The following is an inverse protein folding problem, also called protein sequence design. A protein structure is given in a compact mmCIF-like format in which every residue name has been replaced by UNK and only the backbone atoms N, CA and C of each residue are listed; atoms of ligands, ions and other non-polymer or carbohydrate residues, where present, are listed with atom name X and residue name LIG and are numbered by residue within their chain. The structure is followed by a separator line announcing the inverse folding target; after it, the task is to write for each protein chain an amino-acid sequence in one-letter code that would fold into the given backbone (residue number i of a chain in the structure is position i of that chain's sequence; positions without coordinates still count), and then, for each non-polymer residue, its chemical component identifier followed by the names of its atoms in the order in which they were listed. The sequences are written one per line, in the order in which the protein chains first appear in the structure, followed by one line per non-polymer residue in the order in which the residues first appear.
data_IF_842506638753
#
_entry.id   IF_842506638753
#
_cell.length_a   1.000
_cell.length_b   1.000
_cell.length_c   1.000
_cell.angle_alpha   90.00
_cell.angle_beta   90.00
_cell.angle_gamma   90.00
#
_symmetry.space_group_name_H-M   'P 1'
#
loop_
_entity.id
_entity.type
_entity.pdbx_description
1 polymer ?
#
# COMPACT_ATOMS: atom_id res chain seq x y z
N UNK A 1 -18.65 -3.58 -17.34
CA UNK A 1 -17.25 -2.68 -17.60
C UNK A 1 -15.90 -2.96 -16.66
N UNK A 2 -14.85 -3.07 -17.56
CA UNK A 2 -13.80 -3.01 -16.86
C UNK A 2 -13.36 -1.91 -15.80
N UNK A 3 -12.86 -1.99 -15.37
CA UNK A 3 -12.35 -1.31 -13.64
C UNK A 3 -11.21 -1.40 -13.70
N UNK A 4 -10.48 -0.25 -13.86
CA UNK A 4 -9.15 0.12 -14.30
C UNK A 4 -8.19 1.12 -12.65
N UNK A 5 -7.56 0.42 -11.95
CA UNK A 5 -7.14 0.64 -11.15
C UNK A 5 -5.26 1.14 -11.52
N UNK A 6 -4.85 1.83 -10.01
CA UNK A 6 -3.21 2.68 -10.38
C UNK A 6 -2.64 2.50 -8.84
N UNK A 7 -1.59 2.10 -8.74
CA UNK A 7 -0.44 1.80 -7.81
C UNK A 7 -0.43 3.59 -6.71
N UNK A 8 -0.82 3.64 -5.67
CA UNK A 8 -0.32 4.62 -4.52
C UNK A 8 0.09 3.46 -3.41
N UNK A 9 0.81 4.39 -2.57
CA UNK A 9 1.56 4.34 -1.99
C UNK A 9 1.55 5.03 -0.67
N UNK A 10 1.53 4.41 0.56
CA UNK A 10 1.27 5.10 1.89
C UNK A 10 2.55 6.45 2.13
N UNK A 11 2.20 6.81 2.82
CA UNK A 11 3.47 8.42 3.04
C UNK A 11 4.83 7.46 3.32
N UNK A 12 4.82 6.74 4.40
CA UNK A 12 6.17 5.80 4.98
C UNK A 12 6.95 5.26 4.11
N UNK A 13 6.15 5.10 2.80
CA UNK A 13 7.15 4.40 1.79
C UNK A 13 7.92 5.09 0.91
N UNK A 14 9.38 5.52 0.92
CA UNK A 14 10.10 6.25 0.54
C UNK A 14 11.71 5.39 -0.67
N UNK A 15 10.83 4.04 -0.67
CA UNK A 15 11.85 3.41 -1.41
C UNK A 15 11.50 3.48 -3.35
N UNK A 16 12.36 3.73 -4.18
CA UNK A 16 10.98 4.14 -5.72
C UNK A 16 10.61 3.01 -5.71
N UNK A 17 9.25 2.83 -6.03
CA UNK A 17 8.23 1.60 -6.51
C UNK A 17 7.75 2.72 -7.80
N UNK A 18 8.00 1.89 -8.65
CA UNK A 18 7.37 2.00 -10.18
C UNK A 18 6.43 1.07 -10.83
N UNK A 19 5.57 1.07 -10.91
CA UNK A 19 4.86 3.02 -11.31
C UNK A 19 3.77 3.44 -10.46
N UNK A 20 4.24 3.22 -8.87
CA UNK A 20 3.63 3.42 -8.10
C UNK A 20 3.57 5.01 -8.17
N UNK A 21 2.37 5.95 -7.25
CA UNK A 21 2.07 7.60 -7.03
C UNK A 21 2.78 7.45 -5.70
N UNK A 22 3.57 8.13 -5.06
CA UNK A 22 3.99 8.13 -4.13
C UNK A 22 4.40 9.38 -3.64
N UNK A 23 4.70 9.91 -1.92
CA UNK A 23 4.37 10.62 -1.22
C UNK A 23 3.23 11.08 -0.71
N UNK A 24 2.70 12.20 -0.35
CA UNK A 24 1.66 12.73 0.46
C UNK A 24 0.30 12.05 -0.16
N UNK A 25 -0.70 11.32 0.11
CA UNK A 25 -1.49 9.73 -0.18
C UNK A 25 -2.56 10.77 -1.04
N UNK A 26 -3.17 11.60 0.18
CA UNK A 26 -4.41 13.31 -0.34
C UNK A 26 -4.01 13.66 -1.88
N UNK A 27 -3.41 14.12 -2.15
CA UNK A 27 -2.95 14.67 -3.73
C UNK A 27 -2.94 13.44 -4.70
N UNK A 28 -2.49 12.74 -4.11
CA UNK A 28 -2.26 11.52 -5.05
C UNK A 28 -3.31 10.92 -5.70
N UNK A 29 -3.89 10.63 -4.57
CA UNK A 29 -5.32 10.15 -4.47
C UNK A 29 -5.77 10.91 -5.28
N UNK A 30 -6.56 12.50 -5.26
CA UNK A 30 -6.88 13.57 -6.08
C UNK A 30 -7.01 12.94 -7.77
N UNK A 31 -5.01 12.80 -8.10
CA UNK A 31 -4.82 13.20 -9.33
C UNK A 31 -5.24 11.76 -9.66
N UNK A 32 -5.50 10.74 -9.11
CA UNK A 32 -6.01 9.13 -10.04
C UNK A 32 -7.58 9.48 -10.10
N UNK A 33 -8.34 9.98 -9.06
CA UNK A 33 -9.59 10.26 -9.06
C UNK A 33 -9.79 11.43 -10.27
N UNK A 34 -9.38 12.49 -10.68
CA UNK A 34 -9.13 13.01 -11.91
C UNK A 34 -8.89 12.98 -12.95
N UNK A 35 -8.15 11.68 -13.01
CA UNK A 35 -7.65 10.99 -14.78
C UNK A 35 -8.93 9.74 -14.58
N UNK A 36 -9.83 9.45 -13.48
CA UNK A 36 -10.47 8.84 -14.15
C UNK A 36 -10.66 7.24 -13.92
N UNK A 37 -9.65 7.12 -12.69
CA UNK A 37 -9.68 5.56 -11.92
C UNK A 37 -10.61 5.05 -11.59
N UNK A 38 -10.61 3.53 -11.26
CA UNK A 38 -11.77 3.24 -10.39
C UNK A 38 -11.43 2.98 -8.94
N UNK A 39 -10.33 2.69 -9.32
CA UNK A 39 -9.50 2.19 -7.94
C UNK A 39 -7.84 2.49 -7.76
N UNK A 40 -7.28 1.85 -6.66
CA UNK A 40 -5.65 2.29 -6.68
C UNK A 40 -5.67 0.43 -5.56
N UNK A 41 -4.54 0.29 -5.75
CA UNK A 41 -3.79 -0.71 -5.37
C UNK A 41 -2.52 0.15 -4.19
N UNK A 42 -2.63 -0.35 -3.01
CA UNK A 42 -1.80 0.27 -1.80
C UNK A 42 -0.93 -0.59 -1.68
N UNK A 43 0.53 0.65 -1.75
CA UNK A 43 1.46 -0.06 -1.45
C UNK A 43 1.81 0.14 -0.08
N UNK A 44 2.19 -0.67 0.82
CA UNK A 44 2.58 -0.68 2.37
C UNK A 44 3.88 -1.21 2.91
N UNK A 45 4.76 -0.48 4.04
CA UNK A 45 5.28 -0.84 4.58
C UNK A 45 5.40 -1.54 6.09
N UNK A 46 4.51 -0.91 6.85
CA UNK A 46 4.36 -1.05 8.37
C UNK A 46 2.93 -0.76 8.37
N UNK A 47 2.03 -2.13 8.76
CA UNK A 47 0.65 -2.14 8.50
C UNK A 47 0.27 -1.92 9.61
N UNK A 48 0.62 -2.10 10.99
CA UNK A 48 0.71 -1.58 11.98
C UNK A 48 0.66 -0.03 12.67
N UNK A 49 1.22 1.08 11.78
CA UNK A 49 1.38 2.03 11.90
C UNK A 49 0.03 2.85 10.77
N UNK A 50 -0.35 1.90 9.87
CA UNK A 50 -1.64 2.56 9.19
C UNK A 50 -3.15 2.69 10.03
N UNK A 51 -3.65 3.79 10.07
CA UNK A 51 -4.86 3.19 10.59
C UNK A 51 -5.99 3.14 9.61
N UNK A 52 -6.77 2.28 9.54
CA UNK A 52 -7.31 1.43 8.34
C UNK A 52 -8.86 1.98 8.12
N UNK A 53 -9.32 2.96 9.21
CA UNK A 53 -10.58 3.80 9.06
C UNK A 53 -10.36 5.01 8.19
N UNK A 54 -9.37 5.73 8.21
CA UNK A 54 -8.68 6.91 8.00
C UNK A 54 -8.57 6.32 6.49
N UNK A 55 -7.69 5.74 6.28
CA UNK A 55 -7.52 5.24 4.88
C UNK A 55 -8.33 4.64 4.14
N UNK A 56 -9.43 3.77 4.32
CA UNK A 56 -10.51 3.81 3.93
C UNK A 56 -11.45 5.32 3.57
N UNK A 57 -11.44 5.97 4.51
CA UNK A 57 -11.86 7.18 4.27
C UNK A 57 -11.45 8.30 2.83
N UNK A 58 -10.07 8.40 3.18
CA UNK A 58 -9.26 9.07 2.40
C UNK A 58 -10.05 8.58 0.66
N UNK A 59 -9.84 7.56 0.37
CA UNK A 59 -9.77 6.52 -0.85
C UNK A 59 -11.34 6.57 -1.14
N UNK A 60 -12.39 6.34 -0.12
CA UNK A 60 -13.52 6.10 -0.57
C UNK A 60 -14.46 7.84 -0.72
N UNK A 61 -13.65 8.47 0.11
CA UNK A 61 -14.61 10.08 -0.51
C UNK A 61 -14.13 10.72 -1.39
N UNK A 62 -13.11 10.19 -2.79
CA UNK A 62 -12.77 10.47 -3.93
C UNK A 62 -13.28 9.21 -4.99
N UNK A 63 -14.40 8.51 -4.13
CA UNK A 63 -15.13 7.58 -5.38
C UNK A 63 -14.61 6.37 -5.96
N UNK A 64 -13.07 6.35 -5.08
CA UNK A 64 -11.89 5.35 -5.48
C UNK A 64 -12.41 3.94 -4.40
N UNK A 65 -12.39 2.54 -5.01
CA UNK A 65 -12.23 1.75 -4.27
C UNK A 65 -10.55 0.98 -4.50
N UNK A 66 -10.61 0.09 -3.04
CA UNK A 66 -9.40 -0.50 -2.66
C UNK A 66 -9.36 -1.73 -3.58
N UNK A 67 -8.45 -2.28 -4.58
CA UNK A 67 -8.53 -3.10 -5.42
C UNK A 67 -7.08 -4.12 -4.75
N UNK A 68 -6.30 -3.96 -4.15
CA UNK A 68 -5.28 -4.53 -3.89
C UNK A 68 -4.42 -4.03 -3.00
N UNK A 69 -3.34 -5.00 -1.98
CA UNK A 69 -2.95 -4.37 -1.00
C UNK A 69 -1.48 -5.08 -1.98
N UNK A 70 -0.75 -3.65 -1.31
CA UNK A 70 0.97 -4.36 -2.42
C UNK A 70 2.01 -3.90 -1.52
N UNK A 71 3.18 -5.26 -1.22
CA UNK A 71 3.72 -5.78 0.28
C UNK A 71 5.45 -5.15 -0.06
N UNK A 72 5.86 -4.83 -1.59
CA UNK A 72 6.98 -4.96 -1.56
C UNK A 72 8.15 -4.12 -1.03
N UNK A 73 7.47 -2.90 -0.99
CA UNK A 73 8.62 -2.01 0.09
C UNK A 73 8.58 -2.63 1.54
N UNK A 74 8.10 -4.12 1.98
CA UNK A 74 8.62 -4.39 2.96
C UNK A 74 9.75 -5.09 2.80
N UNK A 75 10.74 -6.06 1.58
CA UNK A 75 11.74 -6.01 1.05
C UNK A 75 12.51 -4.72 0.95
N UNK A 76 11.63 -4.12 -0.31
CA UNK A 76 12.94 -3.30 -0.60
C UNK A 76 13.27 -2.19 0.10
N UNK A 77 12.36 -2.16 0.94
CA UNK A 77 12.30 -0.74 1.72
C UNK A 77 13.36 -0.86 3.45
N UNK A 78 12.48 -1.92 4.10
CA UNK A 78 13.21 -2.40 5.34
C UNK A 78 14.36 -3.81 4.67
N UNK A 79 13.90 -4.40 3.92
CA UNK A 79 14.92 -6.27 3.50
C UNK A 79 14.34 -7.05 4.42
N UNK A 80 13.07 -7.07 4.62
CA UNK A 80 12.65 -8.01 5.27
C UNK A 80 12.06 -9.17 3.95
N UNK A 81 12.61 -10.61 4.11
CA UNK A 81 11.88 -11.39 3.34
C UNK A 81 11.95 -11.96 4.16
N UNK A 82 10.47 -13.53 3.54
CA UNK A 82 10.35 -14.44 3.80
C UNK A 82 11.25 -15.79 3.69
N UNK A 83 12.26 -15.83 2.53
CA UNK A 83 12.88 -16.66 2.24
C UNK A 83 14.95 -16.02 3.38
N UNK A 84 14.49 -15.27 4.03
CA UNK A 84 15.86 -14.73 4.42
C UNK A 84 16.35 -15.53 5.68
N UNK A 85 17.67 -15.78 5.91
CA UNK A 85 18.58 -16.71 6.18
C UNK A 85 18.14 -16.26 8.28
N UNK A 86 17.68 -14.97 8.48
CA UNK A 86 17.77 -14.98 10.19
C UNK A 86 16.19 -15.48 10.12
N UNK A 87 15.63 -15.81 11.54
CA UNK A 87 14.80 -16.65 11.87
C UNK A 87 13.85 -15.31 12.31
N UNK A 88 14.54 -14.32 12.91
CA UNK A 88 13.82 -13.39 13.24
C UNK A 88 12.97 -11.94 12.13
N UNK A 89 14.01 -11.67 11.13
CA UNK A 89 13.64 -11.25 9.96
C UNK A 89 11.83 -11.78 9.63
N UNK A 90 12.18 -13.48 9.09
CA UNK A 90 11.29 -13.82 8.47
C UNK A 90 9.82 -13.96 9.47
N UNK A 91 10.35 -14.10 11.00
CA UNK A 91 8.99 -13.52 11.76
C UNK A 91 8.51 -12.23 11.58
N UNK A 92 9.20 -11.16 11.29
CA UNK A 92 9.09 -9.95 10.83
C UNK A 92 8.07 -9.54 9.68
N UNK A 93 8.62 -10.40 8.76
CA UNK A 93 7.77 -10.93 7.79
C UNK A 93 6.66 -11.14 7.76
N UNK A 94 6.85 -12.37 8.33
CA UNK A 94 5.03 -13.10 8.38
C UNK A 94 4.70 -12.17 9.27
N UNK A 95 4.55 -12.11 10.69
CA UNK A 95 3.92 -10.28 11.07
C UNK A 95 3.32 -9.23 10.01
N UNK A 96 3.96 -8.73 9.43
CA UNK A 96 3.67 -8.05 8.44
C UNK A 96 2.64 -7.94 7.51
N UNK A 97 2.78 -9.53 6.96
CA UNK A 97 2.03 -9.92 5.67
C UNK A 97 0.43 -10.34 6.91
N UNK A 98 0.95 -10.58 7.79
CA UNK A 98 -0.79 -11.08 8.54
C UNK A 98 -1.60 -9.81 9.06
N UNK A 99 -0.81 -8.39 8.90
CA UNK A 99 -0.98 -6.91 9.48
C UNK A 99 -1.93 -6.56 7.53
N UNK A 100 -0.74 -6.94 6.76
CA UNK A 100 -1.58 -6.59 5.61
C UNK A 100 -2.84 -7.14 5.40
N UNK A 101 -3.29 -8.43 5.28
CA UNK A 101 -4.16 -9.38 5.34
C UNK A 101 -5.27 -8.15 6.31
N UNK A 102 -5.20 -8.09 7.27
CA UNK A 102 -6.09 -7.69 8.44
C UNK A 102 -6.62 -6.13 7.71
N UNK A 103 -5.40 -5.54 7.30
CA UNK A 103 -5.54 -4.20 6.31
C UNK A 103 -6.50 -4.46 5.24
N UNK A 104 -6.51 -5.55 4.71
CA UNK A 104 -7.36 -5.56 3.29
C UNK A 104 -8.73 -6.17 3.69
#
# INVERSE_FOLDING_TARGET
MIKIGFSVATPEVNTPLLPAQQGELGPNLDILAELGYDGVEVSIRQPAEIDPQNLKKEISSRNLEVASIHTAAIGFQDKIWLCHESTDIRDEGMKRLKGAIDLA
#
